data_IF_405078496005
#
_entry.id   IF_405078496005
#
_cell.length_a   1.000
_cell.length_b   1.000
_cell.length_c   1.000
_cell.angle_alpha   90.00
_cell.angle_beta   90.00
_cell.angle_gamma   90.00
#
_symmetry.space_group_name_H-M   'P 1'
#
loop_
_entity.id
_entity.type
_entity.pdbx_description
1 polymer ?
#
# COMPACT_ATOMS: atom_id res chain seq x y z
N UNK A 1 51.96 -32.51 4.69
CA UNK A 1 50.83 -31.95 4.10
C UNK A 1 50.27 -31.69 4.67
N UNK A 2 50.01 -29.67 4.44
CA UNK A 2 49.61 -28.40 5.01
C UNK A 2 47.77 -28.49 4.50
N UNK A 3 46.96 -28.69 5.30
CA UNK A 3 45.34 -28.46 4.76
C UNK A 3 45.22 -27.16 4.88
N UNK A 4 44.97 -26.46 3.99
CA UNK A 4 44.40 -25.17 4.05
C UNK A 4 43.26 -25.16 4.15
N UNK A 5 42.37 -24.68 5.29
CA UNK A 5 41.15 -24.27 4.84
C UNK A 5 40.38 -23.05 4.33
N UNK A 6 40.34 -23.14 3.42
CA UNK A 6 39.49 -21.63 2.65
C UNK A 6 38.06 -21.48 3.20
N UNK A 7 38.24 -20.73 4.19
CA UNK A 7 36.97 -20.36 4.76
C UNK A 7 36.43 -19.30 3.66
N UNK A 8 35.43 -19.54 2.65
CA UNK A 8 34.19 -18.76 1.93
C UNK A 8 33.60 -18.20 3.40
N UNK A 9 33.82 -17.14 3.35
CA UNK A 9 33.04 -15.89 3.79
C UNK A 9 31.72 -15.96 2.20
N UNK A 10 30.73 -16.05 2.31
CA UNK A 10 29.52 -15.57 2.07
C UNK A 10 29.67 -14.28 2.94
N UNK A 11 29.44 -13.28 1.54
CA UNK A 11 28.96 -11.97 2.09
C UNK A 11 27.46 -11.95 1.96
N UNK A 12 27.14 -12.39 3.23
CA UNK A 12 25.75 -11.93 3.46
C UNK A 12 25.12 -10.60 2.77
N UNK A 13 24.97 -10.58 1.69
CA UNK A 13 24.10 -9.53 0.50
C UNK A 13 23.11 -8.66 2.51
N UNK A 14 23.58 -7.59 2.98
CA UNK A 14 22.34 -7.07 3.72
C UNK A 14 21.03 -6.45 2.91
N UNK A 15 20.04 -7.94 3.37
CA UNK A 15 19.00 -7.87 2.46
C UNK A 15 17.95 -7.22 2.93
N UNK A 16 17.66 -5.49 2.62
CA UNK A 16 16.93 -4.36 2.82
C UNK A 16 15.85 -4.97 3.32
N UNK A 17 14.90 -4.90 3.64
CA UNK A 17 13.33 -4.33 4.32
C UNK A 17 12.64 -4.30 2.49
N UNK A 18 11.86 -5.08 1.77
CA UNK A 18 11.19 -4.56 0.41
C UNK A 18 9.71 -4.41 0.57
N UNK A 19 9.50 -3.21 0.89
CA UNK A 19 7.80 -2.42 1.00
C UNK A 19 7.58 -1.56 -0.25
N UNK A 20 6.32 -2.70 -0.60
CA UNK A 20 5.62 -1.93 -2.23
C UNK A 20 4.40 -1.50 -1.72
N UNK A 21 4.21 -0.31 -1.92
CA UNK A 21 3.12 -0.24 -2.52
C UNK A 21 2.58 0.14 -3.46
N UNK A 22 1.21 -0.46 -3.43
CA UNK A 22 -0.04 -0.81 -4.46
C UNK A 22 -1.48 -0.07 -4.70
N UNK A 23 -0.69 1.31 -5.66
CA UNK A 23 -1.75 1.96 -5.32
C UNK A 23 -2.82 2.88 -6.46
N UNK A 24 -3.04 3.70 -6.47
CA UNK A 24 -3.73 4.58 -7.22
C UNK A 24 -3.37 5.87 -7.92
N UNK A 25 -3.98 6.88 -8.16
CA UNK A 25 -3.24 8.10 -7.86
C UNK A 25 -3.25 8.98 -6.70
N UNK A 26 -3.66 8.55 -5.17
CA UNK A 26 -3.67 8.55 -4.17
C UNK A 26 -2.54 8.48 -3.53
N UNK A 27 -1.45 7.95 -4.38
CA UNK A 27 -0.11 6.98 -3.85
C UNK A 27 1.09 7.40 -4.56
N UNK A 28 0.26 7.94 -6.02
CA UNK A 28 0.95 7.67 -7.02
C UNK A 28 1.71 9.39 -7.27
N UNK A 29 1.79 10.41 -6.31
CA UNK A 29 1.68 11.86 -5.90
C UNK A 29 1.00 12.82 -7.42
N UNK A 30 -0.70 12.42 -7.81
CA UNK A 30 -0.89 12.80 -8.70
C UNK A 30 -0.66 14.51 -8.50
N UNK A 31 -0.55 15.23 -10.12
CA UNK A 31 -0.07 16.56 -9.93
C UNK A 31 0.26 17.02 -9.35
N UNK A 32 1.35 16.86 -8.83
CA UNK A 32 2.69 17.03 -7.85
C UNK A 32 3.76 16.64 -8.07
N UNK A 33 4.90 17.09 -7.44
CA UNK A 33 6.36 16.59 -7.78
C UNK A 33 6.19 15.15 -6.68
N UNK A 34 6.94 14.21 -6.94
CA UNK A 34 6.75 12.82 -6.56
C UNK A 34 7.16 12.84 -5.01
N UNK A 35 8.24 13.59 -4.98
CA UNK A 35 9.41 14.00 -3.82
C UNK A 35 8.11 14.56 -2.62
N UNK A 36 6.93 15.45 -2.84
CA UNK A 36 5.83 15.79 -2.08
C UNK A 36 4.95 14.67 -1.74
N UNK A 37 4.65 13.88 -2.39
CA UNK A 37 3.80 12.79 -2.25
C UNK A 37 4.30 11.38 -0.75
N UNK A 38 3.13 11.07 0.01
CA UNK A 38 3.13 10.44 0.83
C UNK A 38 4.03 9.47 0.90
N UNK A 39 3.82 8.70 0.05
CA UNK A 39 4.38 7.63 -0.42
C UNK A 39 6.46 7.57 -0.07
N UNK A 40 6.61 9.21 -1.01
CA UNK A 40 8.36 9.19 -0.85
C UNK A 40 8.39 9.85 0.59
N UNK A 41 7.67 9.91 1.13
CA UNK A 41 7.56 10.83 2.68
C UNK A 41 8.03 10.01 3.39
N UNK A 42 7.01 9.04 3.59
CA UNK A 42 7.32 7.55 3.77
C UNK A 42 8.67 6.75 3.78
N UNK A 43 9.34 6.89 2.52
CA UNK A 43 10.84 6.51 2.05
C UNK A 43 12.05 7.25 2.82
N UNK A 44 11.75 8.18 2.99
CA UNK A 44 12.42 9.44 3.50
C UNK A 44 12.52 8.94 5.12
N UNK A 45 11.05 8.95 5.66
CA UNK A 45 11.07 8.32 7.09
C UNK A 45 11.85 7.07 7.46
N UNK A 46 11.72 6.62 6.67
CA UNK A 46 12.16 4.63 6.57
C UNK A 46 13.66 4.62 6.57
N UNK A 47 14.37 5.81 6.06
CA UNK A 47 15.58 5.22 5.61
C UNK A 47 16.44 4.82 4.99
N UNK A 48 17.59 3.93 4.74
CA UNK A 48 18.32 2.93 4.23
C UNK A 48 17.54 1.78 4.61
N UNK A 49 17.12 1.56 5.43
CA UNK A 49 17.19 0.06 6.11
C UNK A 49 15.60 -0.65 5.16
N UNK A 50 15.15 0.36 4.53
CA UNK A 50 13.90 -0.17 4.14
C UNK A 50 13.60 0.38 2.40
N UNK A 51 13.31 -0.73 1.63
CA UNK A 51 13.70 -0.23 -0.22
C UNK A 51 11.86 -0.12 -0.22
N UNK A 52 11.53 0.91 -0.47
CA UNK A 52 9.84 1.10 -0.66
C UNK A 52 10.17 1.48 -2.14
N UNK A 53 8.90 0.37 -2.49
CA UNK A 53 8.79 0.35 -3.97
C UNK A 53 7.46 0.96 -4.56
N UNK A 54 7.17 2.46 -4.93
CA UNK A 54 5.96 2.93 -5.37
C UNK A 54 5.28 2.04 -6.92
N UNK A 55 4.55 1.19 -6.51
CA UNK A 55 4.07 0.56 -7.88
C UNK A 55 2.91 1.06 -7.75
N UNK A 56 2.20 2.44 -7.56
CA UNK A 56 0.90 3.15 -7.80
C UNK A 56 0.38 3.41 -8.73
N UNK A 57 -0.27 3.76 -9.78
CA UNK A 57 -0.44 3.83 -11.29
C UNK A 57 -1.80 4.84 -11.07
N UNK A 58 -1.94 6.06 -11.42
CA UNK A 58 -3.07 7.18 -11.51
C UNK A 58 -3.76 6.77 -12.08
N UNK A 59 -5.05 6.34 -11.87
CA UNK A 59 -6.62 5.80 -12.33
C UNK A 59 -6.65 4.84 -12.42
N UNK A 60 -5.67 3.73 -12.01
CA UNK A 60 -5.69 2.33 -11.92
C UNK A 60 -6.95 1.50 -11.35
N UNK A 61 -7.70 1.16 -11.61
CA UNK A 61 -8.70 -0.29 -10.61
C UNK A 61 -8.20 -1.51 -10.36
N UNK A 62 -8.89 -2.15 -9.19
CA UNK A 62 -8.78 -3.23 -9.04
C UNK A 62 -8.61 -4.13 -9.63
N UNK A 63 -9.32 -4.10 -11.06
CA UNK A 63 -8.95 -5.19 -12.16
C UNK A 63 -7.75 -4.99 -13.04
N UNK A 64 -7.24 -3.45 -13.02
CA UNK A 64 -5.93 -3.26 -13.73
C UNK A 64 -4.45 -3.69 -12.64
N UNK A 65 -4.75 -3.31 -11.62
CA UNK A 65 -3.78 -3.66 -10.63
C UNK A 65 -3.68 -5.02 -10.41
N UNK A 66 -4.38 -6.05 -10.28
CA UNK A 66 -4.74 -7.45 -10.31
C UNK A 66 -4.10 -8.01 -11.26
N UNK A 67 -4.09 -7.48 -12.60
CA UNK A 67 -3.23 -7.76 -13.70
C UNK A 67 -2.09 -8.06 -13.37
N UNK A 68 -1.82 -6.81 -13.57
CA UNK A 68 0.03 -6.68 -13.06
C UNK A 68 0.85 -7.29 -12.28
N UNK A 69 -0.06 -7.13 -10.93
CA UNK A 69 0.46 -7.24 -9.44
C UNK A 69 1.51 -8.18 -9.27
N UNK A 70 1.18 -9.75 -10.15
CA UNK A 70 2.06 -10.84 -10.13
C UNK A 70 3.31 -10.45 -10.93
N UNK A 71 3.67 -10.05 -12.00
CA UNK A 71 5.00 -9.38 -12.43
C UNK A 71 5.46 -8.81 -10.82
N UNK A 72 4.85 -7.48 -10.44
CA UNK A 72 5.29 -6.62 -9.19
C UNK A 72 5.76 -7.79 -8.29
N UNK A 73 5.02 -8.52 -7.87
CA UNK A 73 5.37 -9.59 -6.71
C UNK A 73 6.91 -10.32 -7.19
N UNK A 74 7.08 -10.46 -8.75
CA UNK A 74 8.15 -11.40 -9.04
C UNK A 74 9.53 -10.70 -9.17
N UNK A 75 8.84 -9.30 -9.95
CA UNK A 75 10.38 -8.53 -9.63
C UNK A 75 10.68 -8.09 -8.55
N UNK A 76 9.87 -7.57 -7.62
CA UNK A 76 9.96 -6.69 -6.38
C UNK A 76 10.36 -7.51 -5.22
N UNK A 77 9.86 -9.03 -5.37
CA UNK A 77 9.76 -9.88 -4.04
C UNK A 77 9.91 -9.65 -2.96
N UNK A 78 8.24 -8.36 -2.37
CA UNK A 78 8.68 -7.47 -1.22
C UNK A 78 8.12 -8.17 0.11
N UNK A 79 8.45 -7.89 1.30
CA UNK A 79 8.04 -8.28 2.29
C UNK A 79 7.04 -7.65 2.49
N UNK A 80 7.08 -6.62 2.27
CA UNK A 80 5.69 -5.79 2.72
C UNK A 80 4.54 -5.23 1.78
N UNK A 81 3.51 -5.31 1.72
CA UNK A 81 1.93 -4.68 0.38
C UNK A 81 1.84 -3.78 1.55
N UNK A 82 1.42 -2.13 1.11
CA UNK A 82 0.55 -1.17 1.21
C UNK A 82 -0.66 -1.80 -0.02
N UNK A 83 -1.33 -2.08 -0.14
CA UNK A 83 -2.69 -2.41 -1.33
C UNK A 83 -3.78 -1.13 -0.68
N UNK A 84 -3.30 0.06 -1.89
CA UNK A 84 -4.35 1.09 -1.80
C UNK A 84 -5.01 0.81 -2.96
N UNK A 85 -5.97 0.72 -2.96
CA UNK A 85 -6.91 0.58 -4.63
C UNK A 85 -8.48 0.33 -4.49
N UNK A 86 -9.38 0.84 -5.39
CA UNK A 86 -10.38 0.93 -4.96
C UNK A 86 -11.04 1.94 -5.27
N UNK A 87 -10.78 2.83 -5.16
CA UNK A 87 -11.10 4.45 -5.25
C UNK A 87 -11.69 4.65 -6.87
N UNK A 88 -11.10 4.11 -7.62
CA UNK A 88 -11.43 4.03 -9.10
C UNK A 88 -12.42 3.40 -9.21
N UNK A 89 -12.81 2.46 -8.79
CA UNK A 89 -13.78 1.43 -9.10
C UNK A 89 -15.09 1.95 -8.62
N UNK A 90 -15.11 2.82 -7.29
CA UNK A 90 -15.98 3.36 -6.56
C UNK A 90 -16.58 4.41 -7.32
N UNK A 91 -15.52 5.30 -8.17
CA UNK A 91 -15.63 6.16 -8.39
C UNK A 91 -16.44 6.46 -10.29
N UNK A 92 -16.18 4.87 -10.58
CA UNK A 92 -16.97 4.36 -11.80
C UNK A 92 -17.96 3.43 -11.68
N UNK A 93 -18.63 4.09 -10.40
CA UNK A 93 -19.72 2.94 -9.99
C UNK A 93 -19.66 1.65 -10.36
N UNK A 94 -18.38 0.98 -10.44
CA UNK A 94 -18.38 -0.83 -10.60
C UNK A 94 -18.69 -1.53 -9.46
N UNK A 95 -18.97 -3.12 -9.56
CA UNK A 95 -19.04 -3.78 -8.67
C UNK A 95 -18.47 -3.85 -7.73
N UNK A 96 -18.81 -3.88 -6.46
CA UNK A 96 -18.59 -3.86 -4.84
C UNK A 96 -17.60 -5.28 -5.05
N UNK A 97 -18.59 -6.03 -5.43
CA UNK A 97 -17.95 -7.97 -5.51
C UNK A 97 -17.19 -7.76 -6.74
N UNK A 98 -16.58 -7.35 -8.23
CA UNK A 98 -15.80 -7.43 -8.21
C UNK A 98 -14.34 -6.32 -7.67
N UNK A 99 -14.76 -5.72 -7.23
CA UNK A 99 -13.91 -5.04 -6.27
C UNK A 99 -12.99 -5.71 -5.32
N UNK A 100 -13.77 -6.49 -4.72
CA UNK A 100 -13.58 -7.59 -3.68
C UNK A 100 -12.61 -8.61 -4.16
N UNK A 101 -13.09 -9.54 -5.00
CA UNK A 101 -12.12 -10.36 -5.96
C UNK A 101 -11.47 -10.41 -6.54
N UNK A 102 -11.29 -9.15 -7.14
CA UNK A 102 -9.47 -8.23 -6.95
C UNK A 102 -8.51 -8.45 -6.27
N UNK A 103 -9.01 -7.37 -5.04
CA UNK A 103 -8.17 -7.21 -4.02
C UNK A 103 -8.06 -8.49 -3.24
N UNK A 104 -9.10 -9.35 -3.27
CA UNK A 104 -8.88 -10.68 -2.49
C UNK A 104 -7.69 -11.61 -3.10
N UNK A 105 -7.54 -11.15 -4.58
CA UNK A 105 -6.58 -12.02 -5.32
C UNK A 105 -5.35 -11.55 -5.07
N UNK A 106 -4.97 -10.10 -4.66
CA UNK A 106 -4.20 -9.26 -4.92
C UNK A 106 -3.39 -10.04 -2.94
N UNK A 107 -4.25 -10.17 -1.92
CA UNK A 107 -3.81 -9.96 -0.79
C UNK A 107 -3.69 -11.62 -0.49
N UNK A 108 -4.64 -12.88 -1.14
CA UNK A 108 -3.72 -14.46 -1.23
C UNK A 108 -2.05 -14.37 -2.05
N UNK A 109 -2.29 -13.53 -2.91
CA UNK A 109 -0.99 -13.81 -3.66
C UNK A 109 0.16 -13.09 -2.92
N UNK A 110 -0.21 -11.99 -1.92
CA UNK A 110 1.18 -11.39 -1.20
C UNK A 110 1.42 -12.47 -0.42
N UNK A 111 0.41 -12.89 0.60
CA UNK A 111 0.84 -13.83 1.51
C UNK A 111 1.13 -15.33 1.15
N UNK A 112 1.06 -15.77 -0.20
CA UNK A 112 1.45 -17.05 -1.13
C UNK A 112 3.05 -16.92 -0.87
N UNK A 113 3.64 -15.61 -0.71
CA UNK A 113 5.06 -14.99 -1.32
C UNK A 113 5.26 -14.49 0.12
N UNK A 114 4.66 -14.87 1.08
CA UNK A 114 5.17 -14.39 2.43
C UNK A 114 5.62 -12.99 2.87
N UNK A 115 4.70 -12.28 2.03
CA UNK A 115 4.48 -11.04 2.33
C UNK A 115 3.39 -10.34 3.54
N UNK A 116 3.81 -9.67 4.20
CA UNK A 116 2.74 -8.90 4.51
C UNK A 116 1.63 -8.02 4.19
N UNK A 117 0.33 -8.45 4.46
CA UNK A 117 -0.30 -7.00 3.74
C UNK A 117 -1.09 -6.22 4.55
N UNK A 118 -1.26 -4.81 4.35
CA UNK A 118 -1.50 -3.77 5.28
C UNK A 118 -2.65 -3.32 3.87
N UNK A 119 -4.29 -3.57 4.68
CA UNK A 119 -4.94 -3.02 3.55
C UNK A 119 -5.34 -1.43 4.06
N UNK A 120 -5.27 -0.25 3.01
CA UNK A 120 -5.38 0.94 3.13
C UNK A 120 -7.05 1.18 2.33
N UNK A 121 -7.73 1.42 3.42
CA UNK A 121 -9.75 1.60 2.62
C UNK A 121 -9.33 3.25 2.30
N UNK A 122 -10.71 3.06 1.21
CA UNK A 122 -10.91 3.95 0.66
C UNK A 122 -12.10 4.42 0.98
N UNK A 123 -13.11 5.83 0.92
CA UNK A 123 -14.38 5.95 0.64
C UNK A 123 -14.29 6.63 -0.54
N UNK A 124 -15.96 6.77 -0.80
CA UNK A 124 -16.60 7.97 -1.93
C UNK A 124 -17.03 8.58 -1.95
N UNK A 125 -17.50 9.70 -2.77
CA UNK A 125 -18.52 10.78 -2.06
C UNK A 125 -19.61 10.49 -1.90
N UNK A 126 -20.30 11.06 -1.11
CA UNK A 126 -22.05 10.46 -0.44
C UNK A 126 -23.04 10.54 -1.86
N UNK A 127 -22.96 11.13 -2.60
CA UNK A 127 -23.55 11.76 -4.09
C UNK A 127 -23.97 9.95 -4.85
N UNK A 128 -23.35 9.22 -4.61
CA UNK A 128 -23.28 7.80 -5.23
C UNK A 128 -24.20 6.97 -4.56
N UNK A 129 -24.78 7.55 -3.22
CA UNK A 129 -26.08 6.76 -2.16
C UNK A 129 -25.44 5.80 -1.49
N UNK A 130 -25.85 5.78 -0.95
CA UNK A 130 -26.12 5.08 0.41
C UNK A 130 -25.59 4.03 0.53
N UNK A 131 -26.71 3.15 -0.42
CA UNK A 131 -26.64 1.42 -0.69
C UNK A 131 -25.31 0.76 -1.02
N UNK A 132 -25.14 2.00 -2.17
CA UNK A 132 -23.44 1.20 -2.81
C UNK A 132 -22.59 1.81 -2.10
N UNK A 133 -22.57 3.18 -1.30
CA UNK A 133 -21.26 3.32 -0.29
C UNK A 133 -21.02 2.26 0.65
N UNK A 134 -22.13 1.78 1.32
CA UNK A 134 -22.11 1.07 2.28
C UNK A 134 -21.95 -0.34 1.88
N UNK A 135 -22.13 -0.48 0.48
CA UNK A 135 -21.07 -2.15 0.22
C UNK A 135 -19.94 -2.06 -0.58
N UNK A 136 -19.64 -0.91 -0.98
CA UNK A 136 -18.25 -0.32 -1.52
C UNK A 136 -17.22 -0.28 0.10
N UNK A 137 -17.99 0.13 0.99
CA UNK A 137 -16.29 -0.03 2.19
C UNK A 137 -16.67 -0.87 3.19
N UNK A 138 -17.89 -2.02 3.10
CA UNK A 138 -18.51 -2.97 3.40
C UNK A 138 -17.17 -4.11 2.79
N UNK A 139 -16.50 -4.21 1.41
CA UNK A 139 -15.81 -4.90 0.69
C UNK A 139 -14.55 -4.86 1.65
N UNK A 140 -13.83 -3.64 2.11
CA UNK A 140 -12.74 -3.44 2.68
C UNK A 140 -12.45 -4.36 4.52
N UNK A 141 -13.57 -3.88 5.03
CA UNK A 141 -13.85 -4.65 6.20
C UNK A 141 -13.80 -5.97 6.06
N UNK A 142 -14.72 -6.69 5.01
CA UNK A 142 -14.87 -8.22 4.80
C UNK A 142 -13.40 -9.10 4.67
N UNK A 143 -12.17 -8.39 3.81
CA UNK A 143 -11.44 -8.62 3.12
C UNK A 143 -10.14 -8.65 4.74
N UNK A 144 -10.45 -7.27 5.32
CA UNK A 144 -9.61 -7.34 6.53
C UNK A 144 -9.68 -8.63 7.52
N UNK A 145 -11.44 -8.86 7.94
CA UNK A 145 -11.78 -9.95 9.13
C UNK A 145 -11.12 -11.05 8.32
N UNK A 146 -11.40 -11.35 6.50
CA UNK A 146 -11.38 -12.72 5.77
C UNK A 146 -10.01 -13.19 5.89
N UNK A 147 -9.27 -12.35 5.85
CA UNK A 147 -7.78 -12.61 5.51
C UNK A 147 -6.60 -12.30 6.57
N UNK A 148 -7.44 -12.09 7.82
CA UNK A 148 -6.57 -11.43 8.94
C UNK A 148 -5.42 -10.44 8.81
N UNK A 149 -5.26 -9.56 7.94
CA UNK A 149 -4.57 -8.87 7.82
C UNK A 149 -4.94 -7.09 8.52
N UNK A 150 -3.65 -6.42 8.78
CA UNK A 150 -4.02 -4.75 9.15
C UNK A 150 -4.84 -4.06 8.36
N UNK A 151 -5.38 -3.52 9.23
CA UNK A 151 -7.04 -2.49 8.10
C UNK A 151 -6.57 -1.02 8.36
N UNK A 152 -6.15 0.12 7.72
CA UNK A 152 -6.74 1.36 7.90
C UNK A 152 -7.75 1.59 6.96
N UNK A 153 -9.37 2.03 7.80
CA UNK A 153 -10.42 2.18 7.16
C UNK A 153 -10.72 3.46 6.24
N UNK A 154 -9.96 4.66 6.43
CA UNK A 154 -9.80 5.16 5.67
C UNK A 154 -8.59 6.29 5.74
N UNK A 155 -8.00 6.19 4.12
CA UNK A 155 -6.56 6.86 4.05
C UNK A 155 -6.61 8.15 4.26
N UNK A 156 -7.33 9.04 4.19
CA UNK A 156 -7.71 10.22 3.72
C UNK A 156 -8.55 10.94 5.04
N UNK A 157 -8.53 10.01 6.15
CA UNK A 157 -8.53 10.87 7.43
C UNK A 157 -8.04 12.38 7.70
N UNK A 158 -9.52 13.42 7.91
CA UNK A 158 -8.96 14.11 8.33
C UNK A 158 -8.28 15.57 7.52
N UNK A 159 -8.55 15.06 5.82
CA UNK A 159 -8.09 15.47 4.60
C UNK A 159 -9.44 15.60 3.42
N UNK A 160 -10.15 14.56 3.89
CA UNK A 160 -11.11 14.83 2.68
C UNK A 160 -12.11 15.88 2.85
N UNK A 161 -12.07 16.22 3.67
CA UNK A 161 -13.43 17.44 4.15
C UNK A 161 -12.93 18.66 4.53
N UNK A 162 -11.45 18.60 4.28
CA UNK A 162 -10.81 20.55 3.85
C UNK A 162 -10.60 20.37 2.92
N UNK A 163 -11.12 21.38 2.53
CA UNK A 163 -11.52 22.26 1.33
C UNK A 163 -9.82 22.72 0.73
N UNK A 164 -8.85 22.77 2.05
CA UNK A 164 -7.63 23.60 1.69
C UNK A 164 -6.41 22.25 1.26
N UNK A 165 -6.97 21.30 1.57
CA UNK A 165 -6.11 19.68 1.86
C UNK A 165 -6.27 19.11 0.24
N UNK A 166 -7.47 19.59 -0.14
CA UNK A 166 -7.88 19.40 -1.52
C UNK A 166 -7.47 19.80 -2.68
N UNK A 167 -7.04 19.06 -3.38
CA UNK A 167 -7.32 19.77 -5.10
C UNK A 167 -8.57 20.32 -5.52
N UNK A 168 -8.71 21.11 -6.54
CA UNK A 168 -9.61 21.94 -7.29
C UNK A 168 -10.61 20.84 -7.74
N UNK A 169 -10.30 19.57 -7.98
CA UNK A 169 -11.15 17.88 -8.31
C UNK A 169 -11.89 17.49 -7.07
N UNK A 170 -11.66 18.28 -6.21
CA UNK A 170 -12.56 17.36 -4.48
C UNK A 170 -12.13 15.69 -4.76
N UNK A 171 -11.26 15.21 -5.14
CA UNK A 171 -10.85 13.97 -4.98
C UNK A 171 -9.52 14.02 -4.51
N UNK A 172 -8.36 14.80 -5.50
CA UNK A 172 -6.84 14.40 -4.77
C UNK A 172 -6.94 15.70 -3.97
N UNK A 173 -6.05 14.65 -3.20
CA UNK A 173 -5.15 15.57 -1.83
C UNK A 173 -3.91 16.68 -2.61
N UNK A 174 -3.73 17.94 -1.85
CA UNK A 174 -3.02 18.73 -1.95
C UNK A 174 -1.71 18.46 -1.86
N UNK A 175 -0.38 19.11 -1.57
CA UNK A 175 0.98 18.28 -1.32
C UNK A 175 1.02 18.72 0.68
N UNK A 176 0.19 19.74 1.38
CA UNK A 176 -0.02 20.18 2.53
C UNK A 176 -0.76 18.81 3.08
N UNK A 177 -1.61 18.09 2.24
CA UNK A 177 -2.15 16.68 3.05
C UNK A 177 -1.53 15.61 3.05
N UNK A 178 -0.19 15.83 2.17
CA UNK A 178 0.70 14.25 1.90
C UNK A 178 1.00 13.71 3.65
N UNK A 179 1.56 14.83 4.50
CA UNK A 179 2.33 14.54 5.65
C UNK A 179 1.21 13.96 6.44
N UNK A 180 -0.44 14.07 6.22
CA UNK A 180 -1.13 13.92 7.59
C UNK A 180 -1.93 12.31 6.63
N UNK A 181 -1.81 12.34 5.52
CA UNK A 181 -2.05 10.75 4.94
C UNK A 181 -0.78 10.19 5.16
N UNK A 182 0.40 10.53 5.43
CA UNK A 182 1.60 9.40 6.35
C UNK A 182 1.16 8.81 7.52
N UNK A 183 1.04 10.15 8.52
CA UNK A 183 0.33 9.62 9.79
C UNK A 183 -0.81 9.73 9.98
N UNK A 184 -1.76 9.11 9.33
CA UNK A 184 -2.75 8.34 8.79
C UNK A 184 -2.35 6.28 8.87
N UNK A 185 -1.29 6.27 7.94
CA UNK A 185 -0.58 4.98 7.71
C UNK A 185 0.45 4.48 8.42
N UNK A 186 0.93 5.90 8.76
CA UNK A 186 2.18 5.65 10.54
C UNK A 186 1.89 4.07 11.60
N UNK A 187 0.88 4.74 12.44
CA UNK A 187 1.00 3.98 13.27
C UNK A 187 0.19 2.37 13.47
N UNK A 188 0.00 2.02 12.11
CA UNK A 188 -0.69 0.77 11.70
C UNK A 188 0.57 -0.01 10.91
N UNK A 189 1.62 1.26 10.29
CA UNK A 189 3.00 0.38 9.71
C UNK A 189 3.83 -0.06 10.73
N UNK A 190 4.75 1.28 11.63
CA UNK A 190 5.35 1.38 11.90
C UNK A 190 5.43 0.06 13.10
N UNK A 191 4.97 -0.53 13.95
CA UNK A 191 5.33 -1.83 14.51
C UNK A 191 5.57 -3.11 13.24
N UNK A 192 4.71 -3.37 12.63
CA UNK A 192 5.07 -4.53 11.46
C UNK A 192 6.50 -4.22 10.71
N UNK A 193 6.92 -3.15 10.56
CA UNK A 193 8.94 -2.75 10.37
C UNK A 193 9.75 -3.16 11.36
N UNK A 194 9.45 -2.27 12.15
CA UNK A 194 10.13 -2.91 13.13
C UNK A 194 10.18 -4.12 13.89
N UNK A 195 9.01 -5.31 13.88
CA UNK A 195 9.26 -6.21 13.65
C UNK A 195 9.85 -7.03 12.86
N UNK A 196 9.92 -6.65 12.01
CA UNK A 196 10.37 -7.17 10.44
C UNK A 196 12.30 -7.17 10.24
N UNK A 197 12.25 -5.58 10.45
CA UNK A 197 13.41 -5.37 10.79
C UNK A 197 14.39 -6.14 12.30
N UNK A 198 13.69 -6.36 12.89
CA UNK A 198 14.13 -7.42 14.49
C UNK A 198 14.64 -8.46 13.71
N UNK A 199 13.66 -9.52 12.97
CA UNK A 199 13.81 -10.68 12.57
C UNK A 199 14.91 -11.11 11.85
N UNK A 200 15.15 -9.81 10.98
CA UNK A 200 16.14 -9.76 9.93
C UNK A 200 17.87 -9.91 10.47
N UNK A 201 17.82 -8.86 11.27
CA UNK A 201 19.19 -8.87 12.60
C UNK A 201 19.15 -10.19 13.12
N UNK A 202 18.40 -11.07 13.44
CA UNK A 202 18.41 -12.34 14.41
C UNK A 202 18.85 -13.73 13.67
N UNK A 203 18.75 -13.23 12.12
CA UNK A 203 19.30 -14.24 11.10
C UNK A 203 20.12 -14.42 10.61
#
# INVERSE_FOLDING_TARGET
MMFVLLISATAQADERLRLMVMGDSLSAAYNMEQEQGWVALLAERLGDDVDVINASVSGETTSGGAQRFPDLLRQHEPNMVLLELGGNDGLRGLSPQQMHDNLAQMIERSQAADAEVILLGIDIPPNYGSAYREAFKDVFTRLADNYDVAFLPFLLEGVALNDELMQEDDIHPTAEAQPIILENVWPLLAPSVEQQLAQQASD
#
